data_IF_636448299549
#
_entry.id   IF_636448299549
#
_cell.length_a   1.000
_cell.length_b   1.000
_cell.length_c   1.000
_cell.angle_alpha   90.00
_cell.angle_beta   90.00
_cell.angle_gamma   90.00
#
_symmetry.space_group_name_H-M   'P 1'
#
loop_
_entity.id
_entity.type
_entity.pdbx_description
1 polymer ?
#
# COMPACT_ATOMS: atom_id res chain seq x y z
N UNK A 1 9.57 -6.58 10.22
CA UNK A 1 8.95 -5.08 9.63
C UNK A 1 8.62 -4.33 10.44
N UNK A 2 8.57 -3.23 10.36
CA UNK A 2 8.62 -2.45 11.71
C UNK A 2 6.63 -1.72 10.77
N UNK A 3 5.66 -1.87 11.95
CA UNK A 3 4.53 -1.61 11.08
C UNK A 3 4.50 0.26 10.83
N UNK A 4 5.66 0.96 11.32
CA UNK A 4 6.05 2.29 10.46
C UNK A 4 6.45 1.95 9.01
N UNK A 5 6.93 0.95 8.77
CA UNK A 5 7.63 0.24 7.45
C UNK A 5 6.56 -0.03 6.30
N UNK A 6 5.62 -0.90 6.94
CA UNK A 6 4.56 -0.99 6.47
C UNK A 6 3.60 -0.02 5.69
N UNK A 7 2.97 1.31 7.10
CA UNK A 7 2.08 2.55 6.35
C UNK A 7 3.65 3.36 5.09
N UNK A 8 4.43 3.59 5.40
CA UNK A 8 5.46 4.17 4.62
C UNK A 8 5.08 3.59 3.41
N UNK A 9 5.48 2.07 3.20
CA UNK A 9 5.40 1.41 1.91
C UNK A 9 4.02 1.69 0.94
N UNK A 10 3.12 1.72 1.85
CA UNK A 10 1.42 1.87 1.47
C UNK A 10 1.81 3.66 0.67
N UNK A 11 2.14 4.17 1.43
CA UNK A 11 1.88 5.31 1.25
C UNK A 11 2.57 5.51 -0.74
N UNK A 12 3.73 5.38 -0.48
CA UNK A 12 4.92 5.50 -1.71
C UNK A 12 4.11 4.42 -2.60
N UNK A 13 3.56 3.52 -2.69
CA UNK A 13 2.44 2.87 -3.68
C UNK A 13 1.57 3.12 -3.74
N UNK A 14 0.76 3.99 -3.08
CA UNK A 14 -0.30 4.98 -3.56
C UNK A 14 0.05 6.14 -4.89
N UNK A 15 1.48 6.78 -4.32
CA UNK A 15 1.79 7.60 -4.90
C UNK A 15 2.14 7.75 -6.30
N UNK A 16 3.45 6.65 -6.69
CA UNK A 16 3.72 5.73 -7.37
C UNK A 16 2.88 5.39 -8.68
N UNK A 17 1.50 5.02 -8.01
CA UNK A 17 0.42 4.56 -8.99
C UNK A 17 -0.06 5.78 -9.71
N UNK A 18 -0.13 6.74 -8.71
CA UNK A 18 -1.41 8.08 -8.89
C UNK A 18 -0.18 8.82 -10.03
N UNK A 19 1.47 8.75 -10.31
CA UNK A 19 2.23 8.93 -10.67
C UNK A 19 2.49 8.20 -12.25
N UNK A 20 0.87 6.96 -12.55
CA UNK A 20 1.17 6.46 -13.79
C UNK A 20 1.91 4.92 -13.77
N UNK A 21 2.65 4.71 -12.57
CA UNK A 21 3.34 3.58 -12.65
C UNK A 21 2.63 2.32 -12.53
N UNK A 22 3.25 1.15 -13.21
CA UNK A 22 2.49 0.36 -13.21
C UNK A 22 2.47 -0.76 -11.60
N UNK A 23 1.26 -1.16 -11.10
CA UNK A 23 1.61 -2.28 -9.95
C UNK A 23 2.66 -3.01 -10.12
N UNK A 24 3.24 -3.74 -11.06
CA UNK A 24 4.09 -4.67 -11.59
C UNK A 24 5.42 -3.85 -11.00
N UNK A 25 5.76 -2.59 -11.51
CA UNK A 25 6.95 -2.19 -10.94
C UNK A 25 7.19 -1.52 -9.48
N UNK A 26 5.71 -0.87 -9.52
CA UNK A 26 6.03 -0.96 -8.06
C UNK A 26 6.17 -1.76 -6.95
N UNK A 27 5.67 -3.18 -7.32
CA UNK A 27 6.15 -4.35 -6.58
C UNK A 27 7.66 -4.44 -6.50
N UNK A 28 8.19 -4.37 -7.49
CA UNK A 28 9.58 -4.70 -7.77
C UNK A 28 10.31 -3.22 -6.96
N UNK A 29 9.96 -2.50 -7.25
CA UNK A 29 10.44 -0.97 -6.17
C UNK A 29 10.52 -1.28 -4.56
N UNK A 30 9.36 -1.00 -4.14
CA UNK A 30 8.95 -1.88 -3.09
C UNK A 30 9.68 -2.98 -2.29
N UNK A 31 10.19 -3.42 -3.00
CA UNK A 31 10.69 -5.44 -2.46
C UNK A 31 8.82 -6.24 -1.88
N UNK A 32 8.13 -6.05 -2.52
CA UNK A 32 7.26 -6.48 -1.84
C UNK A 32 5.96 -7.49 -2.77
N UNK A 33 5.24 -8.24 -2.52
CA UNK A 33 4.86 -9.63 -3.44
C UNK A 33 3.56 -8.19 -4.47
N UNK A 34 3.65 -8.73 -5.80
CA UNK A 34 2.29 -7.96 -6.54
C UNK A 34 1.19 -8.43 -6.25
N UNK A 35 0.77 -9.00 -5.50
CA UNK A 35 -0.44 -9.60 -4.77
C UNK A 35 -0.97 -8.64 -3.78
N UNK A 36 0.57 -8.28 -2.74
CA UNK A 36 -0.33 -6.96 -2.18
C UNK A 36 -0.07 -6.02 -2.47
N UNK A 37 0.40 -5.22 -3.67
CA UNK A 37 0.06 -4.20 -4.37
C UNK A 37 -0.84 -4.13 -4.83
N UNK A 38 -1.80 -5.31 -5.85
CA UNK A 38 -3.08 -4.91 -5.94
C UNK A 38 -4.25 -4.88 -4.90
N UNK A 39 -3.96 -5.74 -3.35
CA UNK A 39 -4.72 -5.49 -2.77
C UNK A 39 -4.45 -4.52 -1.81
N UNK A 40 -3.65 -3.63 -1.81
CA UNK A 40 -3.59 -2.21 -1.59
C UNK A 40 -4.06 -1.32 -2.27
N UNK A 41 -3.74 -1.30 -3.56
CA UNK A 41 -4.18 -0.21 -4.56
C UNK A 41 -6.09 -0.60 -4.99
N UNK A 42 -6.83 -2.15 -4.50
CA UNK A 42 -7.82 -2.02 -4.39
C UNK A 42 -8.46 -1.57 -3.20
N UNK A 43 -7.79 -1.84 -2.20
CA UNK A 43 -8.41 -1.03 -0.64
C UNK A 43 -8.49 0.18 -0.96
N UNK A 44 -7.55 0.93 -1.48
CA UNK A 44 -7.45 2.28 -1.46
C UNK A 44 -8.18 2.80 -2.66
N UNK A 45 -8.40 2.64 -3.16
CA UNK A 45 -9.62 3.12 -4.90
C UNK A 45 -10.59 2.54 -3.77
N UNK A 46 -11.35 1.62 -3.07
CA UNK A 46 -12.56 2.08 -2.84
C UNK A 46 -13.19 2.57 -1.30
N UNK A 47 -11.90 2.89 -0.40
CA UNK A 47 -12.22 3.45 0.87
C UNK A 47 -11.22 5.02 0.92
N UNK A 48 -10.26 5.18 0.10
CA UNK A 48 -9.29 6.32 -0.10
C UNK A 48 -8.59 5.86 0.69
N UNK A 49 -7.02 6.89 0.78
CA UNK A 49 -5.91 6.38 1.31
C UNK A 49 -5.53 6.31 2.93
N UNK A 50 -6.72 7.53 3.28
CA UNK A 50 -6.48 7.65 5.24
C UNK A 50 -7.40 6.86 5.37
N UNK A 51 -8.00 6.45 5.07
CA UNK A 51 -9.48 4.95 6.02
C UNK A 51 -8.48 4.11 5.34
N UNK A 52 -7.75 3.66 4.67
CA UNK A 52 -7.58 1.78 4.11
C UNK A 52 -5.84 2.01 5.19
N UNK A 53 -5.03 3.42 5.73
CA UNK A 53 -4.34 3.30 5.93
C UNK A 53 -4.51 3.16 7.82
N UNK A 54 -5.69 4.07 8.16
CA UNK A 54 -6.55 3.49 9.47
C UNK A 54 -6.65 1.89 9.89
N UNK A 55 -7.62 0.94 8.86
CA UNK A 55 -8.07 0.05 9.10
C UNK A 55 -6.72 -0.97 9.10
N UNK A 56 -5.62 -0.52 8.46
CA UNK A 56 -4.06 -1.22 8.79
C UNK A 56 -3.64 -1.45 9.69
N UNK A 57 -4.04 -0.17 10.31
CA UNK A 57 -3.25 -0.20 11.73
C UNK A 57 -4.16 -0.97 12.75
N UNK A 58 -5.26 -0.86 12.60
CA UNK A 58 -5.98 -1.67 13.67
C UNK A 58 -6.05 -2.86 13.53
N UNK A 59 -5.42 -3.43 12.16
CA UNK A 59 -5.70 -5.24 12.24
C UNK A 59 -4.07 -5.67 13.08
N UNK A 60 -3.04 -4.71 12.36
CA UNK A 60 -1.52 -4.94 12.79
C UNK A 60 -1.41 -4.79 14.59
N UNK A 61 -2.46 -4.26 15.05
CA UNK A 61 -1.98 -3.69 16.51
C UNK A 61 -2.49 -4.51 17.53
N UNK A 62 -3.14 -5.79 16.80
CA UNK A 62 -3.66 -7.25 17.42
C UNK A 62 -2.62 -7.84 16.82
#
# INVERSE_FOLDING_TARGET
>A
MSHTDSIIRIRICNSLYENGISPEDISQQLGIHRVTTYRWLRGIRQKGINKFIRDYKQVKKR
#
